data_IF_018533756305
#
_entry.id   IF_018533756305
#
_cell.length_a   1.000
_cell.length_b   1.000
_cell.length_c   1.000
_cell.angle_alpha   90.00
_cell.angle_beta   90.00
_cell.angle_gamma   90.00
#
_symmetry.space_group_name_H-M   'P 1'
#
loop_
_entity.id
_entity.type
_entity.pdbx_description
1 polymer ?
#
# COMPACT_ATOMS: atom_id res chain seq x y z
N UNK A 1 21.67 -42.43 -16.89
CA UNK A 1 20.64 -42.33 -17.73
C UNK A 1 19.49 -42.50 -16.51
N UNK A 2 19.08 -40.83 -16.40
CA UNK A 2 18.13 -40.75 -15.56
C UNK A 2 17.11 -39.24 -16.29
N UNK A 3 16.76 -39.14 -17.51
CA UNK A 3 15.99 -38.33 -17.82
C UNK A 3 14.70 -38.33 -18.29
N UNK A 4 14.29 -38.94 -18.23
CA UNK A 4 13.02 -39.54 -18.92
C UNK A 4 11.61 -39.72 -17.98
N UNK A 5 11.84 -39.60 -16.77
CA UNK A 5 10.33 -39.46 -15.72
C UNK A 5 9.79 -38.10 -15.81
N UNK A 6 10.59 -37.05 -16.26
CA UNK A 6 9.94 -35.69 -16.21
C UNK A 6 8.89 -35.47 -17.56
N UNK A 7 9.09 -36.37 -18.77
CA UNK A 7 8.72 -35.87 -19.73
C UNK A 7 7.54 -36.99 -20.52
N UNK A 8 7.25 -38.26 -19.16
CA UNK A 8 5.81 -38.78 -19.31
C UNK A 8 4.78 -37.61 -19.07
N UNK A 9 3.43 -38.05 -20.44
CA UNK A 9 2.38 -37.25 -20.85
C UNK A 9 1.60 -37.03 -19.66
N UNK A 10 1.52 -37.17 -18.04
CA UNK A 10 1.14 -37.05 -17.53
C UNK A 10 2.02 -35.94 -16.28
N UNK A 11 3.02 -36.28 -16.09
CA UNK A 11 4.54 -35.62 -15.03
C UNK A 11 4.35 -33.95 -15.79
N UNK A 12 4.84 -33.86 -16.97
CA UNK A 12 5.40 -32.56 -18.19
C UNK A 12 4.10 -31.84 -17.54
N UNK A 13 2.94 -32.28 -17.78
CA UNK A 13 1.67 -30.98 -17.65
C UNK A 13 1.25 -30.81 -16.27
N UNK A 14 1.96 -31.60 -15.47
CA UNK A 14 1.99 -31.01 -13.88
C UNK A 14 3.10 -29.74 -13.65
N UNK A 15 3.85 -29.68 -14.23
CA UNK A 15 4.61 -28.50 -13.91
C UNK A 15 4.45 -27.81 -14.54
N UNK A 16 3.94 -27.41 -15.72
CA UNK A 16 3.66 -26.19 -16.95
C UNK A 16 2.42 -25.84 -15.59
N UNK A 17 1.90 -27.03 -15.41
CA UNK A 17 0.03 -26.08 -14.65
C UNK A 17 0.81 -25.35 -12.87
N UNK A 18 1.95 -26.48 -12.57
CA UNK A 18 2.38 -25.28 -11.39
C UNK A 18 3.10 -24.32 -11.57
N UNK A 19 3.78 -24.58 -12.71
CA UNK A 19 4.47 -22.58 -12.96
C UNK A 19 3.72 -21.98 -13.71
N UNK A 20 2.53 -22.12 -14.36
CA UNK A 20 1.34 -21.47 -14.85
C UNK A 20 0.71 -20.95 -13.50
N UNK A 21 -0.16 -21.91 -12.49
CA UNK A 21 -0.82 -21.61 -11.18
C UNK A 21 0.31 -20.62 -10.53
N UNK A 22 1.66 -21.45 -10.18
CA UNK A 22 2.21 -20.52 -9.47
C UNK A 22 2.15 -19.47 -9.49
N UNK A 23 2.87 -18.70 -10.62
CA UNK A 23 3.10 -17.35 -11.10
C UNK A 23 1.65 -16.65 -11.19
N UNK A 24 1.08 -17.31 -11.62
CA UNK A 24 -0.63 -16.46 -11.52
C UNK A 24 -0.55 -16.16 -10.05
N UNK A 25 -0.49 -16.98 -9.13
CA UNK A 25 -0.78 -16.81 -7.83
C UNK A 25 0.19 -16.00 -7.11
N UNK A 26 1.43 -15.94 -7.58
CA UNK A 26 2.64 -14.62 -7.53
C UNK A 26 2.05 -13.62 -7.53
N UNK A 27 1.50 -13.09 -8.62
CA UNK A 27 1.36 -11.98 -9.28
C UNK A 27 -0.12 -11.53 -8.85
N UNK A 28 -1.03 -12.58 -8.09
CA UNK A 28 -1.89 -11.78 -7.36
C UNK A 28 -2.09 -11.33 -6.47
N UNK A 29 -0.75 -12.47 -5.55
CA UNK A 29 -0.08 -12.34 -3.87
C UNK A 29 0.36 -10.64 -3.48
N UNK A 30 1.37 -10.32 -4.79
CA UNK A 30 1.81 -9.57 -5.02
C UNK A 30 1.11 -8.45 -4.98
N UNK A 31 0.25 -8.69 -6.00
CA UNK A 31 -0.54 -7.57 -6.50
C UNK A 31 -1.42 -6.97 -5.26
N UNK A 32 -1.59 -8.31 -4.42
CA UNK A 32 -3.41 -7.71 -2.92
C UNK A 32 -2.03 -7.10 -2.10
N UNK A 33 -0.95 -7.46 -1.95
CA UNK A 33 0.42 -7.52 -0.83
C UNK A 33 0.44 -5.60 -0.90
N UNK A 34 0.83 -5.36 -2.39
CA UNK A 34 1.02 -3.86 -2.71
C UNK A 34 0.14 -2.88 -2.03
N UNK A 35 -0.66 -3.13 -2.42
CA UNK A 35 -2.26 -2.35 -1.81
C UNK A 35 -1.69 -2.38 -0.81
N UNK A 36 -1.56 -2.99 0.31
CA UNK A 36 -1.67 -3.32 1.48
C UNK A 36 -0.03 -2.27 1.88
N UNK A 37 1.24 -2.43 1.74
CA UNK A 37 1.94 -1.71 1.58
C UNK A 37 2.08 -0.59 1.66
N UNK A 38 1.76 -0.05 0.45
CA UNK A 38 1.72 1.30 -0.64
C UNK A 38 1.06 2.21 1.05
N UNK A 39 -0.47 1.48 1.16
CA UNK A 39 -1.26 2.15 1.85
C UNK A 39 -0.49 2.48 3.26
N UNK A 40 0.43 1.77 3.68
CA UNK A 40 0.96 2.01 5.16
C UNK A 40 2.31 3.18 4.33
N UNK A 41 2.65 3.09 3.73
CA UNK A 41 3.83 3.64 3.16
C UNK A 41 3.33 5.28 2.64
N UNK A 42 2.31 5.22 2.33
CA UNK A 42 1.14 6.80 2.08
C UNK A 42 0.55 7.51 3.50
N UNK A 43 0.69 6.49 4.41
CA UNK A 43 0.43 6.99 5.72
C UNK A 43 2.01 7.39 6.64
N UNK A 44 2.80 8.30 6.09
CA UNK A 44 3.71 9.22 6.78
C UNK A 44 3.34 10.44 5.86
N UNK A 45 1.99 11.10 6.96
CA UNK A 45 2.02 12.56 6.50
C UNK A 45 3.19 13.21 7.01
N UNK A 46 3.39 13.47 5.92
CA UNK A 46 4.36 15.25 5.84
C UNK A 46 3.34 15.63 7.01
N UNK A 47 2.81 15.98 7.78
CA UNK A 47 2.26 17.04 8.55
C UNK A 47 3.10 17.98 8.07
N UNK A 48 2.60 19.13 7.38
CA UNK A 48 2.97 19.89 7.64
C UNK A 48 2.85 20.78 9.15
N UNK A 49 3.49 20.75 10.02
CA UNK A 49 3.73 20.92 11.78
C UNK A 49 3.09 22.30 11.53
N UNK A 50 1.77 22.15 12.44
CA UNK A 50 0.70 23.35 12.44
C UNK A 50 1.74 24.50 13.12
N UNK A 51 2.71 25.04 12.22
CA UNK A 51 3.07 26.42 12.57
C UNK A 51 2.17 27.43 12.42
N UNK A 52 2.07 28.27 13.88
CA UNK A 52 1.23 28.78 14.01
C UNK A 52 -0.32 29.10 13.60
N UNK A 53 -0.66 28.73 14.96
CA UNK A 53 -1.99 29.45 15.71
C UNK A 53 -1.03 29.85 16.63
N UNK A 54 -1.20 31.46 16.82
CA UNK A 54 -1.01 32.10 17.55
C UNK A 54 -2.46 32.12 18.45
N UNK A 55 -2.70 31.14 19.24
CA UNK A 55 -3.55 31.27 20.59
C UNK A 55 -2.57 32.87 21.52
N UNK A 56 -2.71 33.88 21.05
CA UNK A 56 -2.07 34.99 21.46
C UNK A 56 -3.06 36.48 21.71
N UNK A 57 -4.14 36.43 22.31
CA UNK A 57 -4.40 37.86 23.43
C UNK A 57 -4.30 39.14 21.99
N UNK A 58 -5.49 39.08 21.83
CA UNK A 58 -5.83 40.87 22.08
C UNK A 58 -7.12 40.90 21.79
N UNK A 59 -7.32 41.41 23.19
CA UNK A 59 -8.58 41.83 23.83
C UNK A 59 -8.63 43.43 23.22
N UNK A 60 -9.70 43.22 21.85
CA UNK A 60 -10.27 44.67 21.42
C UNK A 60 -12.02 44.84 22.00
N UNK A 61 -12.08 45.56 23.27
CA UNK A 61 -12.82 45.98 23.27
C UNK A 61 -13.73 47.29 22.39
N UNK A 62 -14.58 46.91 21.36
CA UNK A 62 -14.89 47.47 20.69
C UNK A 62 -16.23 48.14 21.67
N UNK A 63 -15.63 49.43 21.98
CA UNK A 63 -17.16 49.92 22.51
C UNK A 63 -17.00 51.18 21.21
N UNK A 64 -18.69 50.70 20.80
CA UNK A 64 -19.22 51.71 20.10
C UNK A 64 -19.49 52.27 21.31
N UNK A 65 -18.66 53.91 21.34
CA UNK A 65 -19.98 54.57 22.22
C UNK A 65 -20.70 55.42 21.36
N UNK A 66 -22.48 55.67 22.16
CA UNK A 66 -22.79 56.62 22.51
C UNK A 66 -24.12 56.90 21.82
N UNK A 67 -24.69 57.55 23.10
CA UNK A 67 -26.10 57.44 22.52
C UNK A 67 -26.62 58.02 21.35
#
# INVERSE_FOLDING_TARGET
MMHLAYLDAGSGSLIVQAVVGGTAGAAVAAKLYWRRVAARFRRQPTEPAEVGQPAGTERQPRQPAGN
#
